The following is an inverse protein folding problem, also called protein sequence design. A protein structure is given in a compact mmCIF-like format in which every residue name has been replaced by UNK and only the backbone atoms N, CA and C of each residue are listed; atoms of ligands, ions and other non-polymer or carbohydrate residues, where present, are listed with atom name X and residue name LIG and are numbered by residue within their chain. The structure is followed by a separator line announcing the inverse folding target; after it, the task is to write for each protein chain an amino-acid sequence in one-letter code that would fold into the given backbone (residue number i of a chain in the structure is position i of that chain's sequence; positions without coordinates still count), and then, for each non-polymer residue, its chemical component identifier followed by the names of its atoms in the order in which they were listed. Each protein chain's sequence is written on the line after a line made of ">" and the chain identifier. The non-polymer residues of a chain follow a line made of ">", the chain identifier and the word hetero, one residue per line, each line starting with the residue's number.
data_IF_921005935525
#
_entry.id   IF_921005935525
#
_cell.length_a   1.000
_cell.length_b   1.000
_cell.length_c   1.000
_cell.angle_alpha   90.00
_cell.angle_beta   90.00
_cell.angle_gamma   90.00
#
_symmetry.space_group_name_H-M   'P 1'
#
loop_
_entity.id
_entity.type
_entity.pdbx_description
1 polymer ?
#
# COMPACT_ATOMS: atom_id res chain seq x y z
N UNK A 1 -62.15 -28.63 30.41
CA UNK A 1 -61.65 -28.34 29.22
C UNK A 1 -60.71 -27.13 28.95
N UNK A 2 -59.20 -27.07 29.23
CA UNK A 2 -58.25 -26.50 29.42
C UNK A 2 -56.58 -26.77 28.85
N UNK A 3 -56.97 -26.34 27.45
CA UNK A 3 -55.92 -26.60 26.50
C UNK A 3 -54.65 -25.91 27.13
N UNK A 4 -52.86 -26.45 27.61
CA UNK A 4 -51.91 -26.14 28.05
C UNK A 4 -50.79 -26.22 26.60
N UNK A 5 -50.78 -24.67 25.84
CA UNK A 5 -49.72 -24.82 25.00
C UNK A 5 -48.10 -24.63 24.95
N UNK A 6 -47.28 -25.64 24.89
CA UNK A 6 -45.79 -25.54 25.24
C UNK A 6 -45.10 -24.37 24.38
N UNK A 7 -44.77 -23.43 25.56
CA UNK A 7 -43.60 -22.50 24.99
C UNK A 7 -41.96 -22.74 25.24
N UNK A 8 -41.94 -23.61 23.97
CA UNK A 8 -40.17 -24.32 24.10
C UNK A 8 -39.91 -24.35 22.68
N UNK A 9 -39.64 -23.86 22.07
CA UNK A 9 -38.87 -23.26 20.49
C UNK A 9 -38.23 -21.11 20.50
N UNK A 10 -38.05 -20.87 21.48
CA UNK A 10 -37.28 -19.56 21.01
C UNK A 10 -36.18 -19.33 22.04
N UNK A 11 -35.19 -20.04 22.04
CA UNK A 11 -33.94 -19.88 23.30
C UNK A 11 -32.56 -20.15 21.67
N UNK A 12 -33.14 -20.82 21.31
CA UNK A 12 -32.01 -21.36 20.59
C UNK A 12 -31.11 -20.76 19.69
N UNK A 13 -32.07 -19.87 18.93
CA UNK A 13 -31.94 -18.70 17.11
C UNK A 13 -30.96 -18.05 17.73
N UNK A 14 -30.88 -17.50 19.10
CA UNK A 14 -30.11 -16.53 19.65
C UNK A 14 -28.60 -16.26 19.81
N UNK A 15 -28.17 -17.62 20.00
CA UNK A 15 -26.61 -18.13 20.18
C UNK A 15 -25.86 -18.42 19.01
N UNK A 16 -26.74 -19.08 17.57
CA UNK A 16 -26.10 -18.96 16.18
C UNK A 16 -26.26 -18.11 15.72
N UNK A 17 -26.95 -16.33 16.05
CA UNK A 17 -26.34 -15.10 15.86
C UNK A 17 -25.40 -14.81 16.37
N UNK A 18 -24.89 -14.95 17.38
CA UNK A 18 -23.51 -14.62 18.20
C UNK A 18 -22.46 -15.21 17.60
N UNK A 19 -22.61 -15.96 17.01
CA UNK A 19 -21.00 -16.73 16.69
C UNK A 19 -20.62 -16.47 14.76
N UNK A 20 -21.15 -15.97 14.40
CA UNK A 20 -20.97 -15.65 12.74
C UNK A 20 -20.15 -13.99 13.19
N UNK A 21 -20.03 -13.41 13.92
CA UNK A 21 -19.07 -11.87 14.14
C UNK A 21 -18.07 -12.08 14.55
N UNK A 22 -17.39 -13.43 14.66
CA UNK A 22 -15.88 -13.94 14.80
C UNK A 22 -15.30 -13.52 13.30
N UNK A 23 -13.88 -12.97 13.59
CA UNK A 23 -13.04 -12.62 12.42
C UNK A 23 -13.40 -12.05 11.74
N UNK A 24 -14.12 -10.82 10.89
CA UNK A 24 -13.52 -9.88 10.26
C UNK A 24 -11.76 -9.98 10.31
N UNK A 25 -11.17 -10.82 9.98
CA UNK A 25 -9.51 -10.39 9.86
C UNK A 25 -9.34 -9.10 9.25
N UNK A 26 -8.52 -8.46 10.06
CA UNK A 26 -8.20 -6.98 8.97
C UNK A 26 -7.37 -7.18 8.36
N UNK A 27 -8.10 -7.15 6.75
CA UNK A 27 -7.22 -7.51 5.69
C UNK A 27 -6.39 -6.21 5.67
N UNK A 28 -5.11 -6.09 5.02
CA UNK A 28 -4.28 -5.61 4.65
C UNK A 28 -4.38 -5.14 3.19
N UNK A 29 -3.59 -4.09 2.46
CA UNK A 29 -3.25 -4.16 1.14
C UNK A 29 -1.50 -3.48 1.74
N UNK A 30 -0.66 -4.56 0.62
CA UNK A 30 0.44 -4.36 0.97
C UNK A 30 1.12 -3.56 -0.49
N UNK A 31 1.76 -3.03 -0.39
CA UNK A 31 2.93 -2.73 -2.33
C UNK A 31 4.29 -3.07 -1.62
N UNK A 32 5.00 -2.74 -2.91
CA UNK A 32 6.27 -2.73 -2.49
C UNK A 32 7.05 -1.53 -3.59
N UNK A 33 7.90 -0.31 -3.09
CA UNK A 33 8.45 0.41 -4.45
C UNK A 33 10.06 0.13 -4.14
N UNK A 34 10.34 -0.37 -5.51
CA UNK A 34 12.01 -1.14 -5.76
C UNK A 34 12.69 0.00 -6.61
N UNK A 35 13.67 0.16 -6.37
CA UNK A 35 14.74 0.78 -7.45
C UNK A 35 14.40 0.07 -8.43
N UNK A 36 14.81 1.21 -9.92
CA UNK A 36 15.34 0.94 -11.22
C UNK A 36 16.20 1.06 -11.98
N UNK A 37 16.65 0.44 -12.70
CA UNK A 37 16.38 -0.82 -12.89
C UNK A 37 17.11 -1.68 -11.90
N UNK A 38 15.99 -2.84 -12.17
CA UNK A 38 15.85 -3.92 -11.08
C UNK A 38 17.66 -4.31 -11.81
N UNK A 39 18.36 -4.29 -10.72
CA UNK A 39 19.44 -4.46 -11.01
C UNK A 39 19.52 -5.89 -9.88
N UNK A 40 19.64 -6.96 -10.55
CA UNK A 40 20.41 -7.99 -9.84
C UNK A 40 21.22 -7.82 -8.70
N UNK A 41 21.07 -8.04 -7.76
CA UNK A 41 22.32 -7.99 -6.84
C UNK A 41 23.78 -8.29 -7.52
N UNK A 42 24.76 -7.39 -7.16
CA UNK A 42 26.28 -8.12 -8.09
C UNK A 42 26.29 -9.22 -7.94
N UNK A 43 26.16 -10.27 -8.44
CA UNK A 43 26.41 -11.61 -8.80
C UNK A 43 27.78 -11.71 -7.70
N UNK A 44 27.14 -13.14 -6.62
CA UNK A 44 28.27 -13.51 -5.77
C UNK A 44 29.40 -13.76 -6.69
N UNK A 45 29.59 -13.95 -7.77
CA UNK A 45 30.97 -13.72 -8.52
C UNK A 45 31.66 -12.31 -8.66
N UNK A 46 30.85 -11.29 -8.93
CA UNK A 46 31.24 -10.24 -8.85
C UNK A 46 31.91 -9.39 -7.74
N UNK A 47 31.05 -9.81 -6.46
CA UNK A 47 31.17 -9.83 -5.19
C UNK A 47 32.65 -10.23 -4.99
N UNK A 48 33.20 -11.87 -5.11
CA UNK A 48 33.83 -12.39 -5.34
C UNK A 48 35.53 -12.01 -5.98
N UNK A 49 35.27 -11.41 -7.61
CA UNK A 49 36.42 -10.76 -7.83
C UNK A 49 36.48 -9.35 -7.70
N UNK A 50 36.08 -8.76 -7.03
CA UNK A 50 36.00 -7.46 -6.06
C UNK A 50 36.48 -7.63 -5.00
N UNK A 51 36.34 -8.92 -4.03
CA UNK A 51 37.26 -8.95 -2.78
C UNK A 51 38.55 -9.38 -2.71
N UNK A 52 38.45 -10.56 -4.30
CA UNK A 52 39.78 -10.59 -4.35
C UNK A 52 40.95 -9.61 -4.62
N UNK A 53 41.01 -8.72 -4.59
CA UNK A 53 41.61 -7.13 -4.88
C UNK A 53 41.96 -6.74 -3.49
N UNK A 54 42.55 -7.06 -2.29
CA UNK A 54 42.85 -6.36 -1.43
C UNK A 54 43.18 -4.74 -1.25
N UNK A 55 42.99 -4.02 -1.10
CA UNK A 55 43.61 -2.52 -0.92
C UNK A 55 42.94 -1.68 -1.86
N UNK A 56 41.96 -1.90 -2.71
CA UNK A 56 41.23 -0.81 -3.96
C UNK A 56 39.86 -1.45 -3.35
N UNK A 57 39.16 -1.63 -2.56
CA UNK A 57 37.95 -1.19 -1.76
C UNK A 57 37.73 -0.37 -1.59
N UNK A 58 37.38 0.39 -2.82
CA UNK A 58 37.61 1.87 -3.22
C UNK A 58 36.21 2.68 -2.53
N UNK A 59 36.90 3.96 -2.43
CA UNK A 59 35.62 5.17 -1.97
C UNK A 59 34.35 5.22 -2.89
N UNK A 60 34.75 4.08 -4.28
CA UNK A 60 33.82 3.58 -4.77
C UNK A 60 32.23 2.67 -4.25
N UNK A 61 32.58 2.50 -3.28
CA UNK A 61 31.80 1.73 -2.48
C UNK A 61 30.92 2.26 -1.85
N UNK A 62 31.97 2.56 -1.06
CA UNK A 62 31.01 4.29 0.02
C UNK A 62 30.18 4.90 -0.67
N UNK A 63 30.73 5.45 -1.65
CA UNK A 63 30.02 6.27 -2.51
C UNK A 63 28.45 5.92 -3.58
N UNK A 64 28.44 4.82 -4.01
CA UNK A 64 27.44 3.42 -4.41
C UNK A 64 26.66 3.19 -3.98
N UNK A 65 27.03 3.24 -2.08
CA UNK A 65 26.37 3.00 -1.35
C UNK A 65 25.24 4.06 -0.48
N UNK A 66 26.00 5.23 -1.12
CA UNK A 66 25.58 6.13 -0.58
C UNK A 66 24.43 7.00 -1.65
N UNK A 67 24.83 6.74 -2.68
CA UNK A 67 23.68 6.57 -4.16
C UNK A 67 22.29 5.48 -4.44
N UNK A 68 22.46 4.49 -3.33
CA UNK A 68 21.28 3.88 -3.27
C UNK A 68 20.14 5.04 -3.67
N UNK A 69 19.24 4.31 -4.38
CA UNK A 69 18.03 4.85 -4.82
C UNK A 69 17.33 4.85 -3.39
N UNK A 70 16.86 5.37 -2.62
CA UNK A 70 16.71 5.68 -1.38
C UNK A 70 14.69 4.75 -2.21
N UNK A 71 14.20 3.77 -1.54
CA UNK A 71 13.19 3.66 -1.80
C UNK A 71 12.26 4.01 -0.09
N UNK A 72 13.26 4.22 0.69
CA UNK A 72 12.48 4.67 2.31
C UNK A 72 12.03 5.80 1.95
N UNK A 73 10.83 6.15 2.55
CA UNK A 73 10.70 7.65 3.35
C UNK A 73 9.41 7.85 2.01
N UNK A 74 9.15 7.11 0.99
CA UNK A 74 7.99 7.68 0.15
C UNK A 74 6.54 7.69 0.67
N UNK A 75 5.79 8.47 0.85
CA UNK A 75 4.96 8.94 1.24
C UNK A 75 3.62 8.09 0.25
N UNK A 76 2.80 7.66 1.05
CA UNK A 76 1.39 7.44 0.26
C UNK A 76 0.35 7.28 1.16
N UNK A 77 -0.96 7.77 0.99
CA UNK A 77 -2.20 7.76 1.62
C UNK A 77 -3.18 6.70 0.75
N UNK A 78 -3.97 6.20 1.84
CA UNK A 78 -5.57 5.97 1.30
C UNK A 78 -6.65 5.65 2.55
N UNK A 79 -8.01 6.23 2.05
CA UNK A 79 -8.83 6.00 2.85
C UNK A 79 -8.92 7.33 4.29
N UNK A 80 -7.68 8.44 4.51
CA UNK A 80 -7.45 9.04 5.52
C UNK A 80 -6.41 8.42 6.25
N UNK A 81 -5.93 7.72 6.02
CA UNK A 81 -4.47 6.94 6.67
C UNK A 81 -3.53 7.32 5.84
N UNK A 82 -2.35 7.57 6.53
CA UNK A 82 -0.74 8.23 5.70
C UNK A 82 0.29 7.15 6.36
N UNK A 83 0.52 6.93 5.79
CA UNK A 83 2.23 5.95 5.55
C UNK A 83 3.66 6.46 5.00
N UNK A 84 4.49 6.10 5.34
CA UNK A 84 5.86 6.55 4.42
C UNK A 84 6.46 4.29 4.40
N UNK A 85 7.00 4.60 3.09
CA UNK A 85 7.70 3.31 3.14
C UNK A 85 8.97 3.27 3.78
N UNK A 86 8.74 1.84 4.40
CA UNK A 86 10.02 1.22 4.72
C UNK A 86 11.48 1.08 4.33
N UNK A 87 11.87 0.97 5.18
CA UNK A 87 13.80 0.19 4.30
C UNK A 87 13.81 -0.66 3.71
N UNK A 88 12.74 -1.48 3.41
CA UNK A 88 12.28 -2.35 2.04
C UNK A 88 11.33 -1.53 1.36
N UNK A 89 11.39 -0.44 1.08
CA UNK A 89 10.49 0.22 0.14
C UNK A 89 8.92 -0.15 0.05
N UNK A 90 8.29 -1.16 1.43
CA UNK A 90 6.85 -1.74 1.38
C UNK A 90 6.41 -0.47 2.31
N UNK A 91 5.22 -0.74 1.37
CA UNK A 91 3.88 0.59 2.71
C UNK A 91 2.73 -0.49 2.69
N UNK A 92 1.85 -0.76 3.72
CA UNK A 92 0.87 -1.25 3.71
C UNK A 92 -0.82 -0.15 4.38
N UNK A 93 -1.41 -0.42 4.16
CA UNK A 93 -2.67 -0.22 4.36
C UNK A 93 -3.92 -1.05 5.07
N UNK A 94 -4.70 -0.66 6.46
CA UNK A 94 -6.06 -1.21 6.34
C UNK A 94 -7.13 -1.26 5.11
N UNK A 95 -7.15 -3.13 4.48
CA UNK A 95 -8.39 -2.65 3.79
C UNK A 95 -9.88 -2.07 4.34
N UNK A 96 -10.40 -0.92 3.19
CA UNK A 96 -11.68 -0.66 3.47
C UNK A 96 -12.63 -0.92 2.81
N UNK A 97 -12.24 -1.36 1.74
CA UNK A 97 -13.24 -1.93 0.54
C UNK A 97 -13.31 -3.31 0.79
N UNK A 98 -14.56 -3.79 0.30
CA UNK A 98 -14.33 -5.38 -0.60
C UNK A 98 -13.80 -5.48 -1.90
N UNK A 99 -13.92 -4.70 -2.87
CA UNK A 99 -13.43 -4.74 -4.32
C UNK A 99 -11.88 -4.99 -4.56
N UNK A 100 -11.86 -5.83 -5.12
CA UNK A 100 -10.69 -6.43 -5.75
C UNK A 100 -10.06 -5.64 -6.82
N UNK A 101 -10.53 -4.32 -7.18
CA UNK A 101 -10.03 -3.44 -7.52
C UNK A 101 -9.56 -2.19 -6.59
N UNK A 102 -8.02 -1.83 -7.30
CA UNK A 102 -7.10 -1.06 -6.27
C UNK A 102 -6.80 -0.17 -7.25
N UNK A 103 -7.12 1.53 -7.07
CA UNK A 103 -6.46 2.36 -7.86
C UNK A 103 -5.40 2.95 -7.25
N UNK A 104 -4.25 3.08 -7.98
CA UNK A 104 -3.08 4.05 -7.67
C UNK A 104 -2.70 5.45 -8.48
N UNK A 105 -3.05 6.55 -7.68
CA UNK A 105 -2.61 7.56 -8.28
C UNK A 105 -0.93 8.06 -7.32
N UNK A 106 -0.29 8.50 -8.91
CA UNK A 106 0.91 9.32 -8.66
C UNK A 106 1.19 10.62 -9.15
N UNK A 107 1.33 11.20 -7.99
CA UNK A 107 1.34 12.47 -8.12
C UNK A 107 2.06 13.27 -6.56
N UNK A 108 3.26 14.62 -6.79
CA UNK A 108 3.33 15.03 -6.07
C UNK A 108 2.56 16.02 -4.80
N UNK A 109 1.61 16.42 -4.98
CA UNK A 109 0.59 17.39 -4.55
C UNK A 109 -0.83 16.53 -5.15
N UNK A 110 -1.82 17.20 -4.13
CA UNK A 110 -3.58 16.83 -4.21
C UNK A 110 -3.99 17.53 -2.94
N UNK A 111 -5.15 18.20 -3.25
CA UNK A 111 -5.77 18.86 -2.67
C UNK A 111 -7.00 18.08 -1.80
N UNK A 112 -6.76 18.09 -0.52
CA UNK A 112 -8.43 17.74 0.08
C UNK A 112 -9.71 18.65 -0.33
N UNK A 113 -10.70 18.31 -0.35
CA UNK A 113 -12.01 18.54 -0.59
C UNK A 113 -12.93 18.08 0.58
N UNK A 114 -13.27 19.05 1.66
CA UNK A 114 -14.13 19.04 2.58
C UNK A 114 -15.43 19.36 2.47
N UNK A 115 -16.48 18.50 2.69
CA UNK A 115 -17.63 18.77 3.23
C UNK A 115 -18.00 19.68 4.01
N UNK A 116 -18.44 19.03 5.43
CA UNK A 116 -18.70 20.10 7.14
C UNK A 116 -17.47 19.33 7.59
N UNK A 117 -16.86 20.36 8.32
CA UNK A 117 -16.04 20.21 8.96
C UNK A 117 -14.42 19.73 8.68
N UNK A 118 -13.72 18.78 9.33
CA UNK A 118 -12.23 18.32 8.69
C UNK A 118 -12.38 16.73 8.00
N UNK A 119 -14.01 16.25 7.24
CA UNK A 119 -14.26 15.47 6.77
C UNK A 119 -13.81 15.30 5.26
N UNK A 120 -12.71 14.66 4.60
CA UNK A 120 -12.25 15.04 3.68
C UNK A 120 -13.69 14.16 2.47
N UNK A 121 -13.99 14.87 1.77
CA UNK A 121 -15.09 14.03 0.82
C UNK A 121 -14.12 13.57 -0.66
N UNK A 122 -13.61 14.21 -1.00
CA UNK A 122 -12.86 13.67 -2.10
C UNK A 122 -11.46 14.10 -2.43
N UNK A 123 -10.10 14.01 -3.11
CA UNK A 123 -9.61 14.69 -3.33
C UNK A 123 -9.20 15.20 -4.82
N UNK A 124 -8.52 16.75 -5.04
CA UNK A 124 -8.48 17.30 -6.14
C UNK A 124 -7.33 17.52 -6.69
N UNK A 125 -7.31 16.97 -8.04
CA UNK A 125 -6.10 17.27 -8.65
C UNK A 125 -5.73 18.71 -9.24
N UNK A 126 -4.94 19.77 -9.18
CA UNK A 126 -4.77 20.78 -9.61
C UNK A 126 -4.27 20.42 -11.21
N UNK A 127 -5.15 21.57 -12.25
CA UNK A 127 -5.04 21.08 -13.53
C UNK A 127 -3.42 21.26 -14.16
N UNK A 128 -2.55 21.67 -13.55
CA UNK A 128 -0.63 21.81 -14.13
C UNK A 128 0.01 20.98 -13.11
N UNK A 129 -0.81 20.01 -12.25
CA UNK A 129 0.38 19.00 -11.67
C UNK A 129 -0.29 17.92 -12.18
N UNK A 130 1.74 16.85 -12.71
CA UNK A 130 1.29 16.12 -13.25
C UNK A 130 0.69 15.32 -12.77
N UNK A 131 -0.11 14.16 -13.34
CA UNK A 131 -0.25 12.78 -12.22
C UNK A 131 -0.44 11.92 -13.48
N UNK A 132 -0.13 10.33 -12.71
CA UNK A 132 -1.18 9.42 -13.56
C UNK A 132 -1.56 8.16 -12.89
N UNK A 133 -2.65 8.10 -13.23
CA UNK A 133 -3.81 6.84 -12.88
C UNK A 133 -3.52 5.14 -13.40
N UNK A 134 -3.27 4.61 -12.11
CA UNK A 134 -2.90 3.20 -12.82
C UNK A 134 -4.68 2.45 -12.01
N UNK A 135 -4.72 1.54 -12.51
CA UNK A 135 -6.04 0.73 -12.15
C UNK A 135 -5.58 -1.08 -12.08
N UNK A 136 -5.55 -1.37 -10.55
CA UNK A 136 -5.20 -3.11 -10.40
C UNK A 136 -6.28 -3.79 -10.21
N UNK A 137 -6.60 -4.55 -11.20
CA UNK A 137 -7.56 -5.62 -10.81
C UNK A 137 -7.33 -6.81 -10.78
N UNK A 138 -7.09 -7.76 -9.71
CA UNK A 138 -7.66 -9.12 -9.13
C UNK A 138 -8.74 -9.93 -9.71
N UNK A 139 -8.39 -10.76 -10.74
CA UNK A 139 -9.23 -11.57 -11.34
C UNK A 139 -9.02 -12.89 -11.17
N UNK A 140 -9.82 -14.17 -11.03
CA UNK A 140 -9.21 -15.30 -11.08
C UNK A 140 -10.01 -16.10 -12.23
N UNK A 141 -8.99 -17.02 -12.75
CA UNK A 141 -8.95 -17.43 -13.75
C UNK A 141 -10.11 -19.13 -13.66
N UNK A 142 -11.05 -18.83 -14.51
CA UNK A 142 -12.55 -19.69 -14.15
C UNK A 142 -11.85 -21.12 -14.14
N UNK A 143 -10.86 -21.40 -15.24
CA UNK A 143 -10.54 -22.87 -15.67
C UNK A 143 -9.49 -23.45 -14.37
N UNK A 144 -7.82 -22.26 -14.50
CA UNK A 144 -7.34 -22.75 -13.68
C UNK A 144 -7.49 -22.33 -12.22
N UNK A 145 -8.41 -21.62 -11.70
CA UNK A 145 -8.55 -21.21 -10.50
C UNK A 145 -7.63 -20.15 -10.23
N UNK A 146 -6.29 -19.88 -10.77
CA UNK A 146 -5.43 -18.93 -10.21
C UNK A 146 -5.71 -17.93 -10.36
N UNK A 147 -4.93 -17.15 -9.32
CA UNK A 147 -5.48 -15.06 -9.47
C UNK A 147 -4.50 -14.60 -9.90
N UNK A 148 -5.14 -13.43 -10.67
CA UNK A 148 -3.82 -12.33 -11.56
C UNK A 148 -4.41 -11.45 -11.00
N UNK A 149 -3.00 -10.17 -11.43
CA UNK A 149 -3.14 -9.03 -11.07
C UNK A 149 -3.79 -8.07 -12.50
N UNK A 150 -4.61 -7.58 -12.91
CA UNK A 150 -4.48 -6.71 -14.29
C UNK A 150 -4.17 -5.30 -13.68
N UNK A 151 -2.80 -4.82 -14.21
CA UNK A 151 -2.48 -3.60 -14.05
C UNK A 151 -2.85 -2.74 -15.29
N UNK A 152 -3.37 -1.55 -15.44
CA UNK A 152 -3.60 -0.48 -16.53
C UNK A 152 -3.44 0.64 -16.52
N UNK A 153 -2.97 0.98 -17.10
CA UNK A 153 -2.83 2.74 -17.10
C UNK A 153 -4.44 3.36 -17.22
N UNK A 154 -5.16 4.20 -16.81
CA UNK A 154 -5.88 4.65 -16.89
C UNK A 154 -5.98 6.30 -17.00
N UNK A 155 -6.94 6.79 -18.09
CA UNK A 155 -7.25 8.14 -17.83
C UNK A 155 -7.61 8.71 -16.40
N UNK A 156 -6.86 10.24 -16.20
CA UNK A 156 -7.64 10.67 -15.83
C UNK A 156 -9.04 11.75 -15.58
N UNK A 157 -9.94 11.29 -14.69
CA UNK A 157 -10.93 11.88 -14.82
C UNK A 157 -11.37 13.47 -15.09
N UNK A 158 -12.33 13.81 -16.00
CA UNK A 158 -12.21 15.09 -16.38
C UNK A 158 -12.39 15.90 -15.39
N UNK A 159 -12.61 15.61 -14.39
CA UNK A 159 -13.32 16.67 -13.56
C UNK A 159 -11.98 16.99 -12.35
N UNK A 160 -10.96 15.75 -12.70
CA UNK A 160 -9.99 15.69 -12.03
C UNK A 160 -10.22 15.20 -10.43
N UNK A 161 -11.75 14.54 -9.90
CA UNK A 161 -11.89 14.31 -8.58
C UNK A 161 -11.49 13.26 -8.67
N UNK A 162 -10.47 12.25 -8.05
CA UNK A 162 -10.52 11.15 -6.97
C UNK A 162 -10.95 10.95 -5.89
N UNK A 163 -11.45 9.75 -5.78
CA UNK A 163 -11.88 9.00 -4.65
C UNK A 163 -10.94 8.29 -3.65
N UNK A 164 -11.50 8.55 -2.72
CA UNK A 164 -10.88 8.41 -1.03
C UNK A 164 -10.28 6.75 -0.91
N UNK A 165 -10.91 5.89 -2.19
CA UNK A 165 -10.58 4.58 -2.21
C UNK A 165 -9.12 4.24 -3.16
N UNK A 166 -8.51 5.74 -3.42
CA UNK A 166 -7.63 5.41 -4.50
C UNK A 166 -5.99 5.79 -3.57
N UNK A 167 -5.63 4.77 -3.75
CA UNK A 167 -4.03 4.76 -3.17
C UNK A 167 -3.09 6.13 -4.00
N UNK A 168 -2.97 6.99 -3.27
CA UNK A 168 -1.66 8.21 -3.76
C UNK A 168 -0.60 7.88 -3.37
N UNK A 169 0.68 7.94 -4.14
CA UNK A 169 1.43 7.75 -3.99
C UNK A 169 2.44 9.40 -4.34
N UNK A 170 2.79 9.81 -3.63
CA UNK A 170 3.42 11.19 -3.40
C UNK A 170 4.82 11.48 -3.89
N UNK A 171 4.83 11.27 -5.26
CA UNK A 171 5.63 10.89 -6.07
C UNK A 171 5.92 11.92 -7.53
N UNK A 172 6.84 12.04 -8.50
CA UNK A 172 6.78 12.46 -9.33
C UNK A 172 6.48 11.66 -10.51
N UNK A 173 5.46 11.55 -11.35
CA UNK A 173 4.75 10.46 -11.92
C UNK A 173 6.26 10.27 -13.09
N UNK A 174 6.90 10.82 -13.48
CA UNK A 174 7.98 10.87 -14.32
C UNK A 174 9.04 10.30 -13.85
N UNK A 175 9.26 9.86 -12.29
CA UNK A 175 10.23 9.18 -11.63
C UNK A 175 9.62 8.13 -11.30
N UNK A 176 8.70 7.58 -11.54
CA UNK A 176 8.08 6.30 -11.17
C UNK A 176 7.78 5.35 -12.04
N UNK A 177 7.87 3.86 -12.00
CA UNK A 177 7.62 3.23 -13.06
C UNK A 177 6.34 1.89 -12.52
N UNK A 178 5.15 1.77 -13.83
CA UNK A 178 4.50 0.36 -12.80
C UNK A 178 4.62 -0.23 -14.00
N UNK A 179 4.83 -1.61 -14.19
CA UNK A 179 4.72 -2.51 -15.04
C UNK A 179 2.90 -3.02 -15.41
N UNK A 180 2.54 -2.98 -16.54
CA UNK A 180 1.20 -2.94 -16.75
C UNK A 180 1.20 -4.80 -17.41
N UNK A 181 0.14 -4.75 -17.53
CA UNK A 181 -0.07 -6.23 -17.94
C UNK A 181 -0.37 -7.46 -17.29
N UNK A 182 -0.16 -8.54 -17.26
CA UNK A 182 -0.98 -9.77 -16.11
C UNK A 182 0.26 -10.35 -15.30
N UNK A 183 0.07 -9.70 -14.18
CA UNK A 183 0.83 -10.31 -12.89
C UNK A 183 0.20 -11.50 -12.16
N UNK A 184 1.36 -12.92 -11.65
CA UNK A 184 0.57 -13.53 -10.86
C UNK A 184 0.05 -13.09 -9.79
N UNK A 185 -0.88 -13.51 -8.57
CA UNK A 185 -1.81 -12.57 -7.30
C UNK A 185 -1.30 -14.12 -6.74
N UNK A 186 -1.68 -13.75 -5.35
CA UNK A 186 -1.80 -14.46 -4.33
C UNK A 186 -3.60 -14.63 -3.98
N UNK A 187 -4.19 -15.78 -3.71
CA UNK A 187 -5.93 -16.04 -3.27
C UNK A 187 -6.11 -14.97 -1.59
N UNK A 188 -4.72 -14.39 -1.22
CA UNK A 188 -4.92 -14.54 0.04
C UNK A 188 -6.02 -12.85 0.88
N UNK A 189 -6.80 -12.87 1.39
CA UNK A 189 -7.85 -11.90 1.62
C UNK A 189 -6.75 -10.83 1.56
N UNK A 190 -5.77 -10.43 1.96
CA UNK A 190 -4.46 -9.75 2.13
C UNK A 190 -4.15 -9.41 0.88
N UNK A 191 -4.77 -8.22 0.56
CA UNK A 191 -4.13 -7.66 -1.00
C UNK A 191 -2.49 -7.18 -1.32
N UNK A 192 -1.37 -8.39 -1.77
CA UNK A 192 -0.13 -7.72 -2.56
C UNK A 192 -0.34 -6.95 -3.35
N UNK A 193 -0.09 -5.97 -3.83
CA UNK A 193 -0.13 -5.44 -5.07
C UNK A 193 1.32 -5.92 -5.87
N UNK A 194 1.26 -6.17 -7.24
CA UNK A 194 2.82 -5.56 -7.97
C UNK A 194 3.26 -4.82 -7.65
N UNK A 195 4.97 -4.79 -7.59
CA UNK A 195 6.11 -3.86 -7.33
C UNK A 195 5.84 -2.91 -7.99
N UNK A 196 5.93 -1.26 -7.43
CA UNK A 196 6.15 -0.29 -8.21
C UNK A 196 7.90 0.17 -8.09
N UNK A 197 8.60 0.80 -9.03
CA UNK A 197 9.50 0.64 -9.56
C UNK A 197 10.14 2.33 -9.44
N UNK A 198 10.95 3.13 -8.55
CA UNK A 198 11.59 3.91 -8.57
C UNK A 198 13.06 4.54 -9.68
N UNK A 199 12.55 5.10 -10.48
CA UNK A 199 13.57 5.10 -12.18
C UNK A 199 15.02 5.97 -11.42
N UNK A 200 15.04 6.80 -9.82
CA UNK A 200 16.01 7.54 -9.52
C UNK A 200 15.72 8.04 -7.99
N UNK A 201 16.60 8.55 -7.44
CA UNK A 201 16.22 8.82 -5.73
C UNK A 201 15.27 9.74 -5.73
N UNK A 202 14.09 9.66 -4.98
CA UNK A 202 13.51 10.26 -5.40
C UNK A 202 13.55 11.76 -4.45
N UNK A 203 12.97 12.57 -4.33
CA UNK A 203 13.17 14.05 -3.57
C UNK A 203 12.08 14.04 -2.72
N UNK A 204 12.41 13.21 -1.60
CA UNK A 204 11.48 12.90 -0.45
C UNK A 204 10.72 14.31 0.59
N UNK A 205 11.73 15.63 0.41
CA UNK A 205 11.63 16.84 1.32
C UNK A 205 10.21 17.48 0.05
N UNK A 206 10.02 17.51 -0.96
CA UNK A 206 9.04 18.28 -1.32
C UNK A 206 7.51 17.71 -1.05
N UNK A 207 7.65 16.49 -0.87
CA UNK A 207 6.33 15.87 -0.37
C UNK A 207 6.15 15.57 0.90
N UNK A 208 7.00 15.59 1.56
CA UNK A 208 7.31 15.49 2.87
C UNK A 208 6.58 17.15 3.34
N UNK A 209 7.17 18.18 3.33
CA UNK A 209 6.52 19.72 3.38
C UNK A 209 5.24 19.85 3.10
N UNK A 210 4.70 19.19 1.68
CA UNK A 210 3.21 18.89 1.86
C UNK A 210 2.41 18.42 2.29
N UNK A 211 2.92 17.37 2.79
CA UNK A 211 2.26 16.26 3.65
C UNK A 211 2.01 16.51 5.40
N UNK A 212 3.11 17.46 5.75
CA UNK A 212 2.82 17.75 7.06
C UNK A 212 1.91 18.84 7.10
N UNK A 213 1.74 19.80 5.73
CA UNK A 213 0.52 21.18 6.05
C UNK A 213 -0.98 20.20 6.40
N UNK A 214 -0.59 18.40 5.64
CA UNK A 214 -1.87 18.11 5.08
C UNK A 214 -2.38 17.09 7.05
N UNK A 215 -1.22 16.74 7.16
CA UNK A 215 -0.73 15.12 8.29
C UNK A 215 -1.92 15.75 9.41
N UNK A 216 -2.56 16.86 9.63
CA UNK A 216 -3.77 16.90 10.98
C UNK A 216 -5.18 16.33 10.12
N UNK A 217 -5.52 15.74 8.96
CA UNK A 217 -6.33 14.92 8.15
C UNK A 217 -6.29 13.46 8.16
N UNK A 218 -5.31 13.15 8.57
CA UNK A 218 -5.17 11.61 8.67
C UNK A 218 -4.63 11.02 9.99
N UNK A 219 -5.01 9.82 10.23
CA UNK A 219 -4.71 8.92 10.82
C UNK A 219 -3.46 8.36 10.82
N UNK A 220 -2.79 8.22 11.91
CA UNK A 220 -1.35 7.86 11.73
C UNK A 220 -1.47 5.79 11.67
N UNK A 221 -1.02 4.91 10.92
CA UNK A 221 -1.01 3.69 11.09
C UNK A 221 -0.19 3.66 12.20
N UNK A 222 -1.11 3.18 13.56
CA UNK A 222 -0.52 2.93 14.88
C UNK A 222 0.03 1.06 14.82
N UNK A 223 1.12 1.14 14.74
CA UNK A 223 1.45 -0.58 14.53
C UNK A 223 1.72 -0.56 16.45
N UNK A 224 0.95 -1.41 16.81
CA UNK A 224 1.14 -1.92 18.25
C UNK A 224 1.96 -3.15 18.48
N UNK A 225 3.47 -2.56 18.95
CA UNK A 225 4.07 -3.51 19.23
C UNK A 225 3.28 -4.58 20.18
N UNK A 226 2.67 -5.97 20.54
CA UNK A 226 2.41 -6.71 21.49
C UNK A 226 3.36 -7.64 21.52
N UNK A 227 3.95 -7.30 22.90
CA UNK A 227 5.07 -8.11 24.04
C UNK A 227 4.84 -9.36 23.85
N UNK A 228 5.44 -10.31 23.34
CA UNK A 228 4.63 -11.71 23.34
C UNK A 228 5.47 -12.52 24.66
N UNK A 229 6.86 -12.05 24.31
CA UNK A 229 7.86 -12.73 26.01
C UNK A 229 8.58 -11.25 26.53
N UNK A 230 9.25 -11.65 27.47
CA UNK A 230 10.51 -10.68 28.18
C UNK A 230 11.46 -10.11 27.24
N UNK A 231 11.94 -11.11 26.20
CA UNK A 231 12.63 -11.05 24.92
C UNK A 231 12.33 -10.92 23.39
N UNK A 232 10.83 -10.77 23.52
CA UNK A 232 10.06 -10.99 21.89
C UNK A 232 8.85 -9.97 22.17
N UNK A 233 9.35 -9.17 20.97
CA UNK A 233 7.75 -7.97 20.68
C UNK A 233 7.12 -8.87 19.53
N UNK A 234 6.13 -8.78 19.19
CA UNK A 234 5.27 -9.03 17.67
C UNK A 234 4.70 -7.82 17.24
N UNK A 235 5.51 -6.86 16.01
CA UNK A 235 4.05 -6.24 15.75
C UNK A 235 2.80 -6.38 15.19
N UNK A 236 2.31 -6.09 15.23
CA UNK A 236 0.38 -6.69 15.35
C UNK A 236 -0.28 -5.12 15.12
N UNK A 237 -0.69 -5.05 13.50
CA UNK A 237 -1.07 -3.97 13.19
C UNK A 237 -2.83 -4.17 13.30
N UNK A 238 -2.71 -3.01 13.90
CA UNK A 238 -4.06 -2.45 14.77
C UNK A 238 -4.78 -1.53 13.70
N UNK A 239 -6.06 -1.71 13.13
CA UNK A 239 -6.51 -0.69 12.21
C UNK A 239 -7.77 0.20 12.69
#
# INVERSE_FOLDING_TARGET
>A
MHGLLPLRITFFSFFVSLWLCTALEAAIITFFIRPYPFNQDPTTAELQAMLAKPGKVSLRMLRSRSDTKTTEGIFSSYWGYLAASDLNGQTFFPRKQQSDKINILITERITPIFMIGNTIHHWQIDQITPAELYSFSRIQDEKTKEYSWIVSKESLPENRRIQLDTIILFAKPKDMYIPQGTIPADANPNLILPPIYAKKTLNSLSPALWIIKMRQFFKPISVESKKITETYYSEQIIP
#
